data_IF_986040649127
#
_entry.id   IF_986040649127
#
_cell.length_a   1.000
_cell.length_b   1.000
_cell.length_c   1.000
_cell.angle_alpha   90.00
_cell.angle_beta   90.00
_cell.angle_gamma   90.00
#
_symmetry.space_group_name_H-M   'P 1'
#
loop_
_entity.id
_entity.type
_entity.pdbx_description
1 polymer ?
#
# COMPACT_ATOMS: atom_id res chain seq x y z
N UNK A 1 -10.59 8.40 -10.98
CA UNK A 1 -10.13 9.74 -9.85
C UNK A 1 -10.52 11.12 -10.49
N UNK A 2 -11.33 11.87 -9.90
CA UNK A 2 -11.23 12.81 -10.28
C UNK A 2 -11.35 14.21 -9.32
N UNK A 3 -11.20 15.83 -9.61
CA UNK A 3 -10.63 16.53 -9.12
C UNK A 3 -11.76 16.29 -7.69
N UNK A 4 -11.98 17.07 -6.53
CA UNK A 4 -12.34 16.94 -5.14
C UNK A 4 -13.09 15.92 -4.88
N UNK A 5 -12.16 14.50 -5.32
CA UNK A 5 -12.61 13.31 -4.48
C UNK A 5 -11.87 13.04 -3.35
N UNK A 6 -12.45 12.92 -2.50
CA UNK A 6 -11.68 12.22 -1.21
C UNK A 6 -10.93 11.02 -1.46
N UNK A 7 -10.00 10.55 -1.50
CA UNK A 7 -8.85 9.61 -1.37
C UNK A 7 -8.38 9.05 -0.20
N UNK A 8 -8.38 7.79 0.23
CA UNK A 8 -7.55 7.35 0.90
C UNK A 8 -6.53 6.46 0.50
N UNK A 9 -5.04 6.41 0.88
CA UNK A 9 -3.66 6.09 0.84
C UNK A 9 -3.24 5.26 2.00
N UNK A 10 -4.07 4.02 1.78
CA UNK A 10 -3.78 2.86 2.80
C UNK A 10 -2.85 2.01 3.04
N UNK A 11 -1.74 2.20 3.79
CA UNK A 11 -0.50 1.53 3.51
C UNK A 11 0.71 2.73 2.96
N UNK A 12 0.29 4.09 3.23
CA UNK A 12 1.06 5.17 2.33
C UNK A 12 2.43 5.03 2.12
N UNK A 13 3.19 4.25 3.39
CA UNK A 13 4.77 4.82 3.75
C UNK A 13 4.72 6.13 3.52
N UNK A 14 5.71 6.50 2.85
CA UNK A 14 6.22 7.94 2.30
C UNK A 14 5.03 8.69 1.65
N UNK A 15 3.97 8.34 1.08
CA UNK A 15 2.99 8.44 0.48
C UNK A 15 3.35 8.87 -1.23
N UNK A 16 4.08 8.25 -1.59
CA UNK A 16 4.20 7.82 -3.32
C UNK A 16 2.95 8.21 -4.45
N UNK A 17 2.59 7.22 -3.47
CA UNK A 17 1.10 6.81 -4.41
C UNK A 17 0.60 7.83 -4.69
N UNK A 18 -0.16 8.52 -3.39
CA UNK A 18 -0.72 10.05 -3.02
C UNK A 18 0.09 11.36 -4.17
N UNK A 19 1.50 11.22 -4.15
CA UNK A 19 2.28 12.33 -5.09
C UNK A 19 2.05 12.00 -6.74
N UNK A 20 1.67 10.98 -6.93
CA UNK A 20 1.48 10.41 -7.96
C UNK A 20 -0.18 10.15 -8.69
N UNK A 21 -0.69 9.81 -8.02
CA UNK A 21 -2.15 10.94 -8.22
C UNK A 21 -2.32 12.36 -8.08
N UNK A 22 -1.88 12.97 -7.57
CA UNK A 22 -1.73 14.21 -7.59
C UNK A 22 -1.33 14.87 -9.17
N UNK A 23 -0.22 14.25 -8.83
CA UNK A 23 0.29 14.65 -10.65
C UNK A 23 -0.65 14.60 -11.69
N UNK A 24 -1.50 13.61 -11.74
CA UNK A 24 -2.65 12.95 -12.92
C UNK A 24 -3.39 13.62 -12.85
N UNK A 25 -4.56 13.53 -11.59
CA UNK A 25 -5.52 14.26 -11.30
C UNK A 25 -5.38 16.05 -11.58
N UNK A 26 -4.31 16.35 -10.63
CA UNK A 26 -4.63 18.18 -10.24
C UNK A 26 -4.52 17.95 -8.92
N UNK A 27 -4.29 18.97 -8.02
CA UNK A 27 -3.92 19.67 -7.02
C UNK A 27 -5.28 19.21 -5.78
N UNK A 28 -6.39 19.13 -6.26
CA UNK A 28 -7.89 19.47 -5.89
C UNK A 28 -8.37 18.00 -5.17
N UNK A 29 -7.48 17.23 -5.28
CA UNK A 29 -7.91 15.84 -4.13
C UNK A 29 -7.52 16.00 -2.68
N UNK A 30 -8.67 15.23 -1.81
CA UNK A 30 -8.30 15.54 -0.76
C UNK A 30 -7.93 14.30 0.05
N UNK A 31 -6.78 14.01 -0.09
CA UNK A 31 -5.90 13.38 0.34
C UNK A 31 -6.10 13.08 1.95
N UNK A 32 -6.27 11.35 2.36
CA UNK A 32 -5.47 11.42 3.80
C UNK A 32 -5.08 10.10 3.89
N UNK A 33 -3.61 10.25 4.27
CA UNK A 33 -2.85 9.20 4.31
C UNK A 33 -2.71 8.36 5.34
N UNK A 34 -2.95 7.09 5.55
CA UNK A 34 -3.18 5.93 6.44
C UNK A 34 -2.18 4.99 6.30
N UNK A 35 -0.91 5.03 7.71
CA UNK A 35 0.04 4.03 7.73
C UNK A 35 0.03 3.60 9.21
N UNK A 36 0.25 2.29 9.68
CA UNK A 36 0.83 1.55 10.75
C UNK A 36 2.23 2.14 11.46
N UNK A 37 2.93 2.81 10.73
CA UNK A 37 4.25 3.13 10.71
C UNK A 37 4.79 5.19 11.33
N UNK A 38 4.36 5.28 12.70
CA UNK A 38 3.94 6.44 12.63
C UNK A 38 5.37 7.62 12.05
N UNK A 39 6.44 6.88 11.88
CA UNK A 39 7.64 7.50 11.28
C UNK A 39 7.49 7.50 9.62
N UNK A 40 6.59 6.86 8.97
CA UNK A 40 6.43 6.65 7.74
C UNK A 40 5.50 7.95 7.67
N UNK A 41 4.14 8.58 8.00
CA UNK A 41 3.47 9.65 8.37
C UNK A 41 4.55 10.92 8.65
N UNK A 42 5.03 10.57 9.64
CA UNK A 42 5.82 11.95 10.03
C UNK A 42 6.80 12.42 8.47
N UNK A 43 7.29 11.55 7.58
CA UNK A 43 8.03 12.37 7.14
C UNK A 43 7.29 12.61 5.29
N UNK A 44 5.66 12.29 5.28
CA UNK A 44 5.10 12.75 4.11
C UNK A 44 4.48 14.35 4.08
N UNK A 45 5.07 14.99 5.06
CA UNK A 45 4.68 16.73 5.29
C UNK A 45 5.69 17.27 4.24
N UNK A 46 6.15 17.00 3.59
CA UNK A 46 7.74 17.55 2.93
C UNK A 46 7.08 17.32 1.20
N UNK A 47 6.48 16.64 1.06
CA UNK A 47 6.22 15.93 -0.28
C UNK A 47 4.81 17.05 -1.02
N UNK A 48 4.15 17.23 -0.06
CA UNK A 48 2.75 17.59 -0.36
C UNK A 48 3.19 19.47 -0.32
N UNK A 49 2.24 20.36 -1.14
CA UNK A 49 1.81 21.91 -0.89
C UNK A 49 1.04 21.93 0.26
N UNK A 50 0.22 20.99 0.02
CA UNK A 50 -1.13 21.61 0.43
C UNK A 50 -0.93 20.33 1.48
N UNK A 51 -1.11 20.62 2.94
CA UNK A 51 -1.04 19.48 4.30
C UNK A 51 -1.75 17.97 3.59
N UNK A 52 -2.21 17.12 3.51
CA UNK A 52 -2.82 15.82 3.81
C UNK A 52 -3.88 15.80 5.13
N UNK A 53 -4.40 14.97 5.35
CA UNK A 53 -5.02 14.86 6.67
C UNK A 53 -4.22 13.47 6.97
N UNK A 54 -3.70 12.89 8.13
CA UNK A 54 -2.81 12.18 8.31
C UNK A 54 -3.50 11.07 9.59
N UNK A 55 -3.41 10.20 9.16
CA UNK A 55 -3.95 8.93 10.36
C UNK A 55 -3.18 7.83 10.77
N UNK A 56 -2.88 6.98 11.75
CA UNK A 56 -2.49 5.71 11.91
C UNK A 56 -3.32 4.86 12.36
N UNK A 57 -2.55 3.58 11.59
CA UNK A 57 -3.48 2.01 12.13
C UNK A 57 -3.32 1.33 10.83
N UNK A 58 -4.39 0.30 11.23
CA UNK A 58 -4.22 -0.76 10.73
C UNK A 58 -5.31 -1.24 9.76
N UNK A 59 -5.20 -1.68 8.35
CA UNK A 59 -6.55 -2.33 7.59
C UNK A 59 -7.40 -2.77 8.40
N UNK A 60 -7.42 -3.38 9.04
CA UNK A 60 -8.72 -4.34 9.58
C UNK A 60 -9.50 -3.99 10.70
N UNK A 61 -9.01 -2.20 11.37
CA UNK A 61 -9.74 -1.71 12.03
C UNK A 61 -9.21 -0.19 11.30
N UNK A 62 -10.17 0.36 10.55
CA UNK A 62 -10.07 1.46 9.85
C UNK A 62 -11.02 2.68 10.70
N UNK A 63 -10.30 3.73 11.47
CA UNK A 63 -11.07 4.35 12.27
C UNK A 63 -11.85 5.54 11.55
N UNK A 64 -12.68 5.06 10.30
CA UNK A 64 -13.19 6.04 9.83
C UNK A 64 -14.50 5.41 9.28
N UNK A 65 -15.36 6.51 9.33
CA UNK A 65 -17.08 5.70 9.30
C UNK A 65 -16.88 5.68 7.78
N UNK A 66 -18.20 4.56 7.61
CA UNK A 66 -18.30 3.88 6.08
C UNK A 66 -18.47 5.28 5.45
N UNK A 67 -18.47 4.48 3.85
CA UNK A 67 -19.02 5.49 2.97
C UNK A 67 -18.58 7.12 2.88
N UNK A 68 -16.97 6.86 3.27
CA UNK A 68 -16.39 8.45 3.28
C UNK A 68 -15.52 8.70 1.95
N UNK A 69 -15.03 7.76 1.50
CA UNK A 69 -14.14 7.96 0.56
C UNK A 69 -14.76 7.49 -0.86
N UNK A 70 -14.05 8.35 -1.90
CA UNK A 70 -14.15 8.12 -3.10
C UNK A 70 -13.12 7.12 -3.72
N UNK A 71 -12.41 6.72 -3.36
CA UNK A 71 -11.08 5.96 -4.01
C UNK A 71 -10.78 5.82 -2.42
N UNK A 72 -9.85 3.93 -2.84
CA UNK A 72 -8.79 3.68 -1.64
C UNK A 72 -7.89 3.33 -2.50
N UNK A 73 -6.48 3.59 -2.68
CA UNK A 73 -5.11 3.52 -2.79
C UNK A 73 -4.46 2.53 -1.68
N UNK A 74 -3.92 1.34 -2.68
CA UNK A 74 -2.86 0.57 -1.90
C UNK A 74 -1.95 0.47 -2.47
N UNK A 75 -0.62 0.75 -2.14
CA UNK A 75 0.56 0.37 -3.14
C UNK A 75 1.50 -0.20 -2.21
N UNK A 76 1.72 -1.75 -2.76
CA UNK A 76 2.29 -2.68 -2.57
C UNK A 76 2.21 -2.58 -0.93
N UNK A 77 1.35 -2.16 -0.24
CA UNK A 77 1.31 -2.36 1.27
C UNK A 77 -0.31 -3.01 2.17
N UNK A 78 -1.02 -3.87 0.69
CA UNK A 78 -2.09 -4.81 1.35
C UNK A 78 -1.86 -6.14 1.65
N UNK A 79 -0.36 -6.62 0.60
CA UNK A 79 0.13 -7.94 1.57
C UNK A 79 0.73 -7.90 2.62
N UNK A 80 0.54 -7.09 3.20
CA UNK A 80 1.54 -7.21 4.72
C UNK A 80 -0.32 -6.86 5.68
N UNK A 81 -1.23 -6.61 5.24
CA UNK A 81 -2.02 -6.99 5.93
C UNK A 81 -2.14 -8.16 7.14
N UNK A 82 -2.53 -8.16 8.31
CA UNK A 82 -2.86 -9.05 9.38
C UNK A 82 -3.61 -10.25 8.91
N UNK A 83 -5.01 -9.44 8.37
CA UNK A 83 -5.99 -10.34 7.66
C UNK A 83 -6.89 -9.49 6.60
N UNK A 84 -6.19 -10.46 5.42
CA UNK A 84 -6.52 -9.79 3.44
C UNK A 84 -8.29 -9.59 4.02
N UNK A 85 -9.01 -10.64 4.19
CA UNK A 85 -10.18 -10.54 4.10
C UNK A 85 -11.13 -9.09 4.89
N UNK A 86 -10.53 -9.12 6.15
CA UNK A 86 -10.88 -8.22 7.10
C UNK A 86 -10.55 -6.87 6.73
N UNK A 87 -9.28 -6.88 6.22
CA UNK A 87 -9.18 -5.27 5.56
C UNK A 87 -9.81 -5.31 4.05
N UNK A 88 -10.04 -6.17 3.37
CA UNK A 88 -11.14 -6.15 2.16
C UNK A 88 -11.94 -5.39 2.36
N UNK A 89 -12.88 -6.40 3.54
CA UNK A 89 -14.20 -5.90 4.42
C UNK A 89 -14.18 -4.17 4.73
N UNK A 90 -12.88 -3.86 5.57
CA UNK A 90 -12.80 -2.69 6.25
C UNK A 90 -13.00 -1.68 5.00
N UNK A 91 -11.90 -1.91 3.90
CA UNK A 91 -11.93 -1.09 2.78
C UNK A 91 -13.09 -0.51 2.06
N UNK A 92 -13.71 -2.10 1.76
CA UNK A 92 -14.92 -1.45 0.80
C UNK A 92 -16.31 -1.09 1.98
N UNK A 93 -15.98 -1.01 3.61
CA UNK A 93 -16.78 -0.10 4.16
C UNK A 93 -16.48 1.23 4.33
N UNK A 94 -15.28 1.43 4.01
CA UNK A 94 -14.87 2.97 4.33
C UNK A 94 -15.02 3.74 2.82
N UNK A 95 -15.41 2.96 1.52
CA UNK A 95 -15.15 3.40 0.25
C UNK A 95 -17.42 3.98 0.03
N UNK A 96 -17.51 4.74 -0.36
CA UNK A 96 -18.80 5.04 -1.05
C UNK A 96 -19.60 4.20 -1.67
N UNK A 97 -20.29 3.99 -1.80
CA UNK A 97 -21.31 2.98 -3.25
C UNK A 97 -20.61 3.84 -4.53
N UNK A 98 -20.18 2.57 -5.33
CA UNK A 98 -19.53 3.07 -7.13
C UNK A 98 -18.21 3.75 -6.63
N UNK A 99 -18.05 3.77 -5.48
CA UNK A 99 -16.47 4.20 -5.49
C UNK A 99 -15.30 3.16 -6.11
N UNK A 100 -13.91 3.54 -5.59
CA UNK A 100 -12.87 2.58 -6.41
C UNK A 100 -11.54 2.48 -5.25
N UNK A 101 -11.98 0.60 -5.99
CA UNK A 101 -10.18 0.56 -4.69
C UNK A 101 -9.25 0.18 -5.91
N UNK A 102 -8.29 0.61 -5.50
CA UNK A 102 -6.94 0.76 -6.46
C UNK A 102 -5.97 -0.28 -5.81
N UNK A 103 -5.25 -1.21 -6.53
CA UNK A 103 -4.60 -2.11 -5.74
C UNK A 103 -3.05 -2.20 -6.53
N UNK A 104 -2.45 -1.77 -5.90
CA UNK A 104 -1.15 -1.74 -7.20
C UNK A 104 0.31 -2.75 -6.17
N UNK A 105 0.14 -4.38 -6.64
CA UNK A 105 0.89 -5.25 -5.55
C UNK A 105 2.14 -6.01 -6.15
N UNK A 106 2.70 -6.93 -5.70
CA UNK A 106 3.68 -8.35 -6.35
C UNK A 106 2.27 -9.10 -6.84
N UNK A 107 1.64 -9.84 -7.89
CA UNK A 107 1.08 -10.59 -8.57
C UNK A 107 2.36 -11.64 -8.58
N UNK A 108 1.43 -12.75 -8.54
CA UNK A 108 2.07 -13.98 -9.34
C UNK A 108 1.86 -14.06 -10.57
N UNK A 109 3.02 -14.41 -11.36
CA UNK A 109 2.85 -14.75 -12.65
C UNK A 109 2.00 -15.67 -13.46
N UNK A 110 1.07 -15.82 -13.99
CA UNK A 110 0.54 -17.30 -14.77
C UNK A 110 1.32 -18.30 -15.04
N UNK A 111 2.35 -18.19 -16.27
CA UNK A 111 2.84 -18.67 -16.72
C UNK A 111 3.97 -19.86 -14.93
N UNK A 112 3.83 -20.57 -15.13
CA UNK A 112 4.40 -21.64 -14.09
C UNK A 112 5.50 -21.72 -14.13
N UNK A 113 6.55 -21.76 -15.11
CA UNK A 113 8.07 -21.14 -15.33
C UNK A 113 8.44 -19.80 -14.73
N UNK A 114 8.08 -18.96 -15.54
CA UNK A 114 8.07 -17.44 -15.29
C UNK A 114 7.74 -17.49 -13.23
N UNK A 115 6.46 -17.80 -13.19
CA UNK A 115 6.75 -18.20 -11.44
C UNK A 115 7.69 -19.01 -10.52
N UNK A 116 7.98 -19.82 -11.22
CA UNK A 116 9.10 -20.11 -10.54
C UNK A 116 9.96 -19.33 -10.69
N UNK A 117 10.67 -18.56 -11.45
CA UNK A 117 11.85 -17.79 -11.60
C UNK A 117 11.56 -16.81 -10.08
N UNK A 118 10.37 -16.20 -10.86
CA UNK A 118 10.05 -15.02 -9.76
C UNK A 118 10.70 -15.19 -8.25
N UNK A 119 10.05 -16.59 -7.99
CA UNK A 119 10.04 -17.49 -6.45
C UNK A 119 11.19 -17.50 -5.67
N UNK A 120 11.98 -18.18 -7.05
CA UNK A 120 13.64 -18.52 -6.80
C UNK A 120 14.19 -17.14 -6.20
N UNK A 121 13.92 -15.83 -7.14
CA UNK A 121 14.51 -14.76 -6.84
C UNK A 121 14.22 -14.25 -5.96
N UNK A 122 13.05 -14.11 -5.78
CA UNK A 122 12.61 -13.52 -3.97
C UNK A 122 13.16 -14.20 -2.90
N UNK A 123 13.16 -15.56 -3.32
CA UNK A 123 13.25 -16.76 -2.17
C UNK A 123 15.24 -16.75 -1.41
N UNK A 124 16.00 -16.50 -2.51
CA UNK A 124 17.15 -16.55 -2.64
C UNK A 124 17.90 -16.11 -3.05
N UNK A 125 18.25 -14.74 -3.89
CA UNK A 125 18.99 -13.79 -4.71
C UNK A 125 18.63 -12.75 -4.03
N UNK A 126 17.08 -11.91 -3.61
CA UNK A 126 16.86 -11.17 -3.06
C UNK A 126 17.45 -10.62 -1.63
N UNK A 127 17.11 -11.59 -0.55
CA UNK A 127 17.80 -11.71 0.63
C UNK A 127 19.46 -11.24 0.39
N UNK A 128 20.21 -12.15 0.05
CA UNK A 128 21.52 -12.00 -0.40
C UNK A 128 21.82 -11.26 -0.83
N UNK A 129 21.64 -10.04 -1.86
CA UNK A 129 21.44 -8.75 -2.19
C UNK A 129 21.01 -8.15 -1.03
N UNK A 130 20.63 -8.03 -0.63
CA UNK A 130 19.97 -7.25 0.31
C UNK A 130 20.63 -7.26 1.86
N UNK A 131 21.19 -8.32 2.20
CA UNK A 131 22.62 -8.73 2.78
C UNK A 131 23.56 -7.95 2.61
N UNK A 132 24.35 -8.32 0.87
CA UNK A 132 25.61 -7.90 0.60
C UNK A 132 25.74 -6.31 0.64
N UNK A 133 24.37 -5.38 0.90
CA UNK A 133 24.45 -4.60 0.37
C UNK A 133 24.06 -3.59 1.39
N UNK A 134 22.83 -4.13 2.66
CA UNK A 134 22.70 -3.35 4.01
C UNK A 134 22.96 -4.09 5.18
N UNK A 135 23.97 -5.10 5.02
CA UNK A 135 24.38 -5.73 6.37
C UNK A 135 22.48 -6.39 7.06
N UNK A 136 23.13 -6.27 8.47
CA UNK A 136 21.65 -6.84 8.96
C UNK A 136 20.22 -6.29 8.69
N UNK A 137 20.24 -5.44 8.16
CA UNK A 137 19.23 -4.59 7.67
C UNK A 137 18.18 -5.50 6.42
N UNK A 138 19.02 -6.05 5.57
CA UNK A 138 18.94 -6.91 4.43
C UNK A 138 18.00 -8.04 4.71
N UNK A 139 18.04 -8.40 6.38
CA UNK A 139 17.81 -10.09 6.86
C UNK A 139 15.82 -9.71 6.68
N UNK A 140 15.82 -8.39 6.47
CA UNK A 140 14.24 -7.61 6.82
C UNK A 140 13.74 -7.91 5.14
N UNK A 141 14.34 -7.77 4.35
CA UNK A 141 13.47 -8.59 3.02
C UNK A 141 13.39 -9.91 2.37
N UNK A 142 13.70 -10.77 3.85
CA UNK A 142 13.19 -12.36 3.56
C UNK A 142 11.28 -12.01 3.70
N UNK A 143 11.02 -11.29 4.49
CA UNK A 143 9.48 -11.19 4.57
C UNK A 143 8.88 -11.07 3.52
N UNK A 144 9.37 -10.46 2.59
CA UNK A 144 8.76 -10.38 1.14
C UNK A 144 8.32 -11.69 0.40
N UNK A 145 9.10 -12.42 0.62
CA UNK A 145 9.34 -14.03 -0.21
C UNK A 145 7.83 -14.44 0.56
N UNK A 146 7.71 -13.91 2.18
CA UNK A 146 6.71 -14.74 2.86
C UNK A 146 5.40 -14.00 2.49
N UNK A 147 5.10 -13.17 2.27
CA UNK A 147 3.97 -12.12 1.80
C UNK A 147 3.81 -12.23 0.50
N UNK A 148 4.69 -12.19 -0.35
CA UNK A 148 4.27 -12.96 -1.95
C UNK A 148 3.69 -14.44 -1.99
N UNK A 149 3.99 -15.14 -0.83
CA UNK A 149 3.44 -16.43 -1.26
C UNK A 149 2.02 -16.51 -0.54
N UNK A 150 1.59 -16.05 0.50
CA UNK A 150 0.32 -15.86 1.29
C UNK A 150 -0.52 -15.10 0.49
N UNK A 151 0.01 -14.33 -0.46
CA UNK A 151 -1.11 -13.47 -1.88
C UNK A 151 -1.77 -14.19 -2.35
N UNK A 152 -2.69 -14.44 -2.60
CA UNK A 152 -3.82 -15.08 -3.37
C UNK A 152 -3.20 -15.16 -4.99
N UNK A 153 -3.75 -16.02 -5.29
CA UNK A 153 -3.23 -16.48 -7.20
C UNK A 153 -4.49 -15.72 -7.85
#
# INVERSE_FOLDING_TARGET
MKQGDRVLDAGCGFGNMSKTALRICGDDLQLTLYDPLRPMLKNTNRLFAKKPALTCGVFEHMPFLGEKFDDVLCGYSLRDAIGLRTAIAEIHRVLKKGGRFVIVDLGKPDNSLIRACVSFYLRLVLPIVAIMVGGRLGLKFVTLYRTYRLWPE
#
